data_IF_557356247146
#
_entry.id   IF_557356247146
#
_cell.length_a   1.000
_cell.length_b   1.000
_cell.length_c   1.000
_cell.angle_alpha   90.00
_cell.angle_beta   90.00
_cell.angle_gamma   90.00
#
_symmetry.space_group_name_H-M   'P 1'
#
loop_
_entity.id
_entity.type
_entity.pdbx_description
1 polymer ?
#
# COMPACT_ATOMS: atom_id res chain seq x y z
N UNK A 1 -4.15 -18.31 19.42
CA UNK A 1 -3.12 -17.04 19.03
C UNK A 1 -2.77 -16.58 17.82
N UNK A 2 -2.50 -17.42 16.71
CA UNK A 2 -1.72 -17.36 15.33
C UNK A 2 -3.19 -16.88 14.43
N UNK A 3 -3.86 -16.50 14.08
CA UNK A 3 -5.00 -15.93 13.26
C UNK A 3 -5.37 -14.86 13.04
N UNK A 4 -5.57 -13.76 13.92
CA UNK A 4 -5.31 -12.42 13.93
C UNK A 4 -3.84 -12.00 13.96
N UNK A 5 -3.01 -12.33 13.52
CA UNK A 5 -1.56 -11.94 13.20
C UNK A 5 -1.14 -12.07 11.62
N UNK A 6 -1.91 -13.36 11.24
CA UNK A 6 -2.27 -13.41 9.47
C UNK A 6 -2.77 -12.71 8.57
N UNK A 7 -3.84 -11.75 9.49
CA UNK A 7 -4.63 -11.07 8.95
C UNK A 7 -4.15 -9.99 8.48
N UNK A 8 -3.34 -8.63 9.51
CA UNK A 8 -3.10 -7.90 9.51
C UNK A 8 -1.83 -7.51 7.97
N UNK A 9 -0.94 -8.83 7.92
CA UNK A 9 -0.14 -9.28 6.85
C UNK A 9 -0.81 -9.15 6.08
N UNK A 10 -1.70 -9.78 5.39
CA UNK A 10 -2.76 -10.06 4.07
C UNK A 10 -3.09 -9.41 3.83
N UNK A 11 -3.44 -8.19 4.84
CA UNK A 11 -4.27 -6.34 3.72
C UNK A 11 -3.00 -5.97 3.80
N UNK A 12 -2.06 -5.90 4.30
CA UNK A 12 -1.12 -4.86 3.46
C UNK A 12 -0.29 -5.90 2.48
N UNK A 13 -0.50 -7.04 2.37
CA UNK A 13 0.16 -7.80 0.97
C UNK A 13 -0.49 -8.12 -0.34
N UNK A 14 -2.24 -7.37 0.24
CA UNK A 14 -2.87 -7.40 -0.56
C UNK A 14 -2.98 -5.92 -0.62
N UNK A 15 -3.29 -5.07 -0.52
CA UNK A 15 -2.69 -3.66 -0.56
C UNK A 15 -1.28 -3.53 -1.84
N UNK A 16 -0.45 -4.20 -1.14
CA UNK A 16 0.65 -3.64 -2.30
C UNK A 16 0.50 -4.38 -3.60
N UNK A 17 -0.02 -5.68 -3.25
CA UNK A 17 -0.48 -6.73 -4.67
C UNK A 17 -1.79 -5.79 -5.85
N UNK A 18 -2.55 -4.74 -5.06
CA UNK A 18 -3.53 -4.32 -6.10
C UNK A 18 -4.91 -4.53 -4.80
N UNK A 19 -5.34 -3.46 -4.99
CA UNK A 19 -6.49 -3.31 -4.34
C UNK A 19 -8.14 -4.07 -4.83
N UNK A 20 -7.78 -4.07 -6.31
CA UNK A 20 -9.14 -4.80 -7.00
C UNK A 20 -9.50 -6.30 -6.90
N UNK A 21 -8.31 -7.13 -6.44
CA UNK A 21 -8.90 -8.36 -5.88
C UNK A 21 -8.83 -8.70 -4.52
N UNK A 22 -8.63 -7.84 -3.71
CA UNK A 22 -8.51 -7.73 -2.32
C UNK A 22 -10.18 -7.56 -1.84
N UNK A 23 -11.40 -6.68 -2.55
CA UNK A 23 -12.72 -6.90 -1.72
C UNK A 23 -13.40 -8.12 -2.27
N UNK A 24 -13.58 -8.48 -3.42
CA UNK A 24 -14.45 -9.85 -3.78
C UNK A 24 -13.97 -10.83 -3.04
N UNK A 25 -12.50 -11.30 -3.06
CA UNK A 25 -12.34 -12.86 -2.40
C UNK A 25 -11.68 -13.06 -1.06
N UNK A 26 -11.45 -11.87 -0.29
CA UNK A 26 -11.94 -11.56 1.24
C UNK A 26 -13.21 -11.98 1.48
N UNK A 27 -14.37 -10.99 1.13
CA UNK A 27 -15.58 -10.93 1.37
C UNK A 27 -16.07 -12.49 1.76
N UNK A 28 -15.56 -13.46 0.78
CA UNK A 28 -16.41 -14.82 0.36
C UNK A 28 -15.35 -15.86 1.66
N UNK A 29 -13.97 -15.47 1.40
CA UNK A 29 -13.66 -16.59 2.21
C UNK A 29 -13.12 -16.27 3.70
N UNK A 30 -13.01 -14.95 4.52
CA UNK A 30 -13.00 -14.50 5.74
C UNK A 30 -13.81 -14.84 6.93
N UNK A 31 -13.17 -15.41 7.85
CA UNK A 31 -14.54 -15.41 9.18
C UNK A 31 -14.75 -14.64 9.63
N UNK A 32 -15.74 -14.42 10.01
CA UNK A 32 -16.53 -13.77 10.78
C UNK A 32 -15.80 -12.07 11.73
N UNK A 33 -14.76 -12.19 12.03
CA UNK A 33 -14.52 -11.25 12.81
C UNK A 33 -13.18 -10.20 11.89
N UNK A 34 -13.21 -10.72 10.18
CA UNK A 34 -12.76 -10.26 9.63
C UNK A 34 -13.50 -9.72 8.47
N UNK A 35 -14.45 -10.12 8.80
CA UNK A 35 -16.19 -9.39 7.86
C UNK A 35 -16.06 -8.24 8.42
N UNK A 36 -15.95 -8.27 10.13
CA UNK A 36 -15.91 -6.58 10.69
C UNK A 36 -15.07 -5.78 10.65
N UNK A 37 -13.87 -6.23 10.23
CA UNK A 37 -12.35 -5.38 9.54
C UNK A 37 -12.77 -4.87 7.81
N UNK A 38 -13.52 -6.15 7.55
CA UNK A 38 -13.69 -5.54 6.23
C UNK A 38 -14.69 -4.75 5.85
N UNK A 39 -15.94 -5.15 6.70
CA UNK A 39 -17.09 -3.94 6.55
C UNK A 39 -16.38 -2.53 7.31
N UNK A 40 -15.00 -2.55 8.02
CA UNK A 40 -14.63 -1.22 8.29
C UNK A 40 -13.33 -0.72 6.97
N UNK A 41 -13.02 -1.36 6.57
CA UNK A 41 -12.50 -1.06 5.03
C UNK A 41 -13.41 -1.00 4.26
N UNK A 42 -14.34 -1.23 4.48
CA UNK A 42 -15.77 -1.16 3.01
C UNK A 42 -16.56 0.16 3.38
N UNK A 43 -15.84 0.75 4.81
CA UNK A 43 -17.11 2.00 5.06
C UNK A 43 -15.52 2.85 5.40
N UNK A 44 -14.60 2.72 4.62
CA UNK A 44 -12.91 3.75 4.37
C UNK A 44 -14.01 4.27 3.34
N UNK A 45 -14.09 5.43 3.15
CA UNK A 45 -14.03 5.80 1.45
C UNK A 45 -12.12 5.84 0.90
N UNK A 46 -11.84 5.10 -0.01
CA UNK A 46 -10.66 4.75 0.13
C UNK A 46 -10.36 4.85 -1.50
N UNK A 47 -11.28 5.55 -2.17
CA UNK A 47 -11.19 6.45 -3.41
C UNK A 47 -10.39 7.64 -3.98
N UNK A 48 -9.93 8.13 -2.95
CA UNK A 48 -9.19 9.13 -2.92
C UNK A 48 -7.97 8.76 -2.74
N UNK A 49 -7.09 8.05 -2.13
CA UNK A 49 -5.80 7.34 -2.43
C UNK A 49 -6.10 6.00 -3.47
N UNK A 50 -7.22 5.45 -4.00
CA UNK A 50 -6.88 4.82 -4.90
C UNK A 50 -6.74 5.81 -6.32
N UNK A 51 -6.93 7.08 -6.69
CA UNK A 51 -7.00 7.92 -7.46
C UNK A 51 -5.45 8.36 -7.27
N UNK A 52 -5.00 8.61 -6.08
CA UNK A 52 -3.36 9.28 -6.30
C UNK A 52 -2.45 8.07 -6.28
N UNK A 53 -2.84 6.58 -5.93
CA UNK A 53 -1.93 5.20 -7.21
C UNK A 53 -1.93 5.65 -7.93
N UNK A 54 -3.27 6.11 -8.81
CA UNK A 54 -3.08 5.34 -10.12
C UNK A 54 -2.27 6.63 -11.07
N UNK A 55 -2.42 7.85 -10.21
CA UNK A 55 -1.77 9.18 -10.79
C UNK A 55 -0.50 8.93 -10.82
N UNK A 56 -0.08 8.47 -9.64
CA UNK A 56 1.11 7.96 -9.40
C UNK A 56 2.00 6.87 -10.38
N UNK A 57 1.22 5.61 -10.65
CA UNK A 57 1.45 4.74 -11.98
C UNK A 57 1.40 5.54 -13.19
N UNK A 58 0.58 6.41 -13.47
CA UNK A 58 0.31 7.26 -14.62
C UNK A 58 1.58 8.69 -14.52
N UNK A 59 2.26 8.54 -13.80
CA UNK A 59 3.35 9.47 -13.43
C UNK A 59 2.77 11.16 -13.62
N UNK A 60 1.87 11.54 -13.02
CA UNK A 60 1.08 12.66 -12.99
C UNK A 60 1.78 13.53 -11.50
N UNK A 61 2.15 14.84 -12.36
CA UNK A 61 3.01 15.44 -11.22
C UNK A 61 1.67 15.92 -10.18
N UNK A 62 2.37 15.93 -8.81
CA UNK A 62 1.71 15.95 -7.65
C UNK A 62 0.88 14.79 -7.33
N UNK A 63 0.83 13.21 -7.55
CA UNK A 63 0.40 12.23 -7.14
C UNK A 63 1.42 11.87 -5.65
N UNK A 64 2.51 12.18 -5.56
CA UNK A 64 3.47 11.37 -4.80
C UNK A 64 3.04 13.09 -2.87
N UNK A 65 2.29 14.22 -3.34
CA UNK A 65 2.29 14.85 -2.96
C UNK A 65 0.66 14.82 -2.07
N UNK A 66 -0.31 14.38 -3.10
CA UNK A 66 -1.10 13.88 -2.75
C UNK A 66 -1.67 12.54 -1.84
N UNK A 67 -0.41 11.84 -1.92
CA UNK A 67 -0.40 10.34 -1.32
C UNK A 67 0.13 10.45 0.14
N UNK A 68 0.99 11.95 -0.38
CA UNK A 68 1.56 12.25 1.53
C UNK A 68 0.80 12.99 2.14
N UNK A 69 -0.34 13.46 1.50
CA UNK A 69 -1.57 14.33 2.31
C UNK A 69 -2.03 13.26 2.94
N UNK A 70 -2.96 12.07 2.00
CA UNK A 70 -3.64 11.14 2.14
C UNK A 70 -2.94 10.30 3.46
N UNK A 71 -1.53 10.15 3.46
CA UNK A 71 -0.89 9.75 4.64
C UNK A 71 -0.68 10.03 5.62
N UNK A 72 -1.16 11.49 6.12
CA UNK A 72 -1.27 11.87 7.20
C UNK A 72 -2.84 12.33 7.60
N UNK A 73 -3.95 12.84 6.70
CA UNK A 73 -5.17 12.90 7.22
C UNK A 73 -6.35 11.65 7.10
N UNK A 74 -5.77 10.68 6.28
CA UNK A 74 -6.42 9.56 5.69
C UNK A 74 -7.12 8.82 6.84
N UNK A 75 -7.87 7.79 6.56
CA UNK A 75 -8.24 7.28 7.40
C UNK A 75 -7.66 6.18 7.63
N UNK A 76 -7.71 5.61 8.67
CA UNK A 76 -6.06 4.50 8.78
C UNK A 76 -5.76 3.50 7.86
N UNK A 77 -6.63 2.96 7.27
CA UNK A 77 -5.95 2.01 5.90
C UNK A 77 -5.96 2.78 4.56
N UNK A 78 -6.66 4.35 4.28
CA UNK A 78 -6.11 5.26 3.38
C UNK A 78 -4.63 5.58 3.76
N UNK A 79 -4.40 6.03 5.15
CA UNK A 79 -3.22 6.17 5.10
C UNK A 79 -1.88 4.99 4.76
N UNK A 80 -2.50 4.10 5.79
CA UNK A 80 -1.53 2.47 5.23
C UNK A 80 -1.20 2.46 4.00
N UNK A 81 -2.17 2.62 2.77
CA UNK A 81 -1.94 2.21 1.62
C UNK A 81 -1.29 3.58 0.72
N UNK A 82 -1.42 5.08 1.43
CA UNK A 82 -0.56 5.87 0.56
C UNK A 82 1.01 5.80 1.21
N UNK A 83 0.86 5.40 2.21
CA UNK A 83 2.39 5.17 2.42
C UNK A 83 2.76 4.07 2.13
N UNK A 84 2.30 3.16 1.70
CA UNK A 84 2.47 1.94 0.81
C UNK A 84 3.29 2.11 -0.05
N UNK A 85 2.18 2.91 -0.73
CA UNK A 85 2.74 3.60 -2.58
C UNK A 85 4.09 4.31 -2.59
N UNK A 86 3.68 5.15 -1.27
CA UNK A 86 4.92 5.78 -1.60
C UNK A 86 6.39 5.10 -1.12
N UNK A 87 6.16 4.26 -0.09
CA UNK A 87 7.68 3.52 0.12
C UNK A 87 8.07 2.61 -1.42
N UNK A 88 7.13 2.17 -2.83
CA UNK A 88 7.64 1.54 -3.41
C UNK A 88 8.08 2.66 -4.60
N UNK A 89 7.23 3.50 -4.21
CA UNK A 89 8.23 4.90 -4.95
C UNK A 89 9.40 5.10 -4.80
N UNK A 90 9.76 5.27 -3.38
CA UNK A 90 10.96 5.72 -2.60
C UNK A 90 12.28 4.55 -3.37
N UNK A 91 11.61 3.55 -2.36
CA UNK A 91 12.05 1.75 -3.61
C UNK A 91 12.59 1.61 -4.72
N UNK A 92 11.71 2.12 -5.56
CA UNK A 92 12.06 2.35 -6.84
C UNK A 92 13.04 3.57 -7.54
N UNK A 93 13.39 4.16 -6.65
CA UNK A 93 14.09 5.28 -7.12
C UNK A 93 15.39 5.20 -6.49
N UNK A 94 15.49 4.33 -5.42
CA UNK A 94 17.09 3.91 -4.92
C UNK A 94 17.08 4.34 -3.52
N UNK A 95 16.20 5.09 -2.97
CA UNK A 95 15.77 5.49 -1.88
C UNK A 95 15.10 4.57 -0.59
N UNK A 96 15.90 3.69 -0.22
CA UNK A 96 15.75 2.44 0.37
C UNK A 96 15.34 2.59 1.79
N UNK A 97 16.18 3.95 2.59
CA UNK A 97 16.16 4.94 3.84
C UNK A 97 14.26 4.74 4.23
N UNK A 98 14.12 5.93 3.12
CA UNK A 98 12.85 6.32 2.93
C UNK A 98 11.79 6.03 3.14
N UNK A 99 12.09 4.68 2.00
CA UNK A 99 11.06 3.60 1.82
C UNK A 99 10.62 2.88 2.99
N UNK A 100 11.63 2.18 3.86
CA UNK A 100 11.71 2.01 5.42
C UNK A 100 10.96 3.12 6.19
N UNK A 101 11.01 4.16 5.93
CA UNK A 101 10.28 5.15 6.89
C UNK A 101 9.18 5.04 6.58
N UNK A 102 8.85 5.17 5.45
CA UNK A 102 7.15 5.41 4.78
C UNK A 102 6.35 3.77 5.02
N UNK A 103 6.85 2.61 4.96
CA UNK A 103 6.89 1.99 5.40
C UNK A 103 6.42 1.31 6.92
N UNK A 104 6.95 1.95 7.69
CA UNK A 104 6.54 2.02 9.31
C UNK A 104 5.56 2.83 9.31
N UNK A 105 5.67 4.09 8.69
CA UNK A 105 4.01 4.96 9.04
C UNK A 105 3.23 3.81 8.93
N UNK A 106 3.28 3.14 7.31
CA UNK A 106 1.71 2.38 7.27
C UNK A 106 1.34 1.61 8.38
N UNK A 107 2.57 1.19 8.90
CA UNK A 107 2.14 0.46 9.62
C UNK A 107 1.70 0.69 11.37
N UNK A 108 1.95 1.95 11.62
CA UNK A 108 1.59 2.66 12.60
C UNK A 108 0.17 3.16 12.44
N UNK A 109 -0.20 3.12 10.89
CA UNK A 109 -1.14 4.15 11.11
C UNK A 109 -2.27 2.54 11.35
N UNK A 110 -1.65 1.27 11.01
CA UNK A 110 -2.06 -0.19 10.97
C UNK A 110 -2.35 -0.23 12.64
N UNK A 111 -2.41 0.88 13.82
CA UNK A 111 -2.34 0.68 14.74
C UNK A 111 -1.82 -0.91 16.06
N UNK A 112 -1.31 -1.79 14.97
CA UNK A 112 -0.52 -3.22 15.38
C UNK A 112 0.75 -2.29 15.16
N UNK A 113 1.39 -2.45 16.67
CA UNK A 113 3.04 -3.17 16.75
C UNK A 113 3.39 -4.20 16.14
N UNK A 114 4.01 -4.40 15.13
CA UNK A 114 4.59 -5.54 14.41
C UNK A 114 6.29 -5.62 15.20
N UNK A 115 6.74 -6.73 14.99
CA UNK A 115 8.33 -7.07 15.38
C UNK A 115 8.99 -6.61 14.03
N UNK A 116 10.27 -6.57 14.92
CA UNK A 116 11.46 -6.42 13.72
C UNK A 116 11.33 -7.48 12.70
N UNK A 117 11.67 -8.54 12.88
CA UNK A 117 11.38 -9.84 12.02
C UNK A 117 10.41 -9.79 10.99
N UNK A 118 8.82 -9.35 11.43
CA UNK A 118 7.74 -8.91 10.30
C UNK A 118 7.91 -8.19 9.69
N UNK A 119 8.63 -6.82 10.00
CA UNK A 119 8.95 -5.33 9.39
C UNK A 119 9.30 -5.43 8.24
N UNK A 120 10.88 -6.66 8.55
CA UNK A 120 12.01 -6.72 7.92
C UNK A 120 11.45 -7.55 6.73
N UNK A 121 10.73 -8.75 6.91
CA UNK A 121 10.04 -9.50 5.67
C UNK A 121 8.90 -8.88 4.54
N UNK A 122 8.61 -7.74 5.58
CA UNK A 122 7.41 -6.64 5.04
C UNK A 122 8.15 -5.65 4.08
N UNK A 123 9.30 -5.43 4.16
CA UNK A 123 10.55 -4.51 3.48
C UNK A 123 11.07 -5.03 2.27
N UNK A 124 11.35 -6.38 2.44
CA UNK A 124 11.45 -7.78 1.63
C UNK A 124 10.58 -7.91 0.56
N UNK A 125 9.42 -7.22 0.37
CA UNK A 125 8.62 -7.27 -0.14
C UNK A 125 8.17 -6.12 -0.95
N UNK A 126 8.99 -5.10 -0.56
CA UNK A 126 8.98 -3.59 -1.20
C UNK A 126 9.57 -4.08 -2.56
N UNK A 127 10.16 -4.66 -2.76
CA UNK A 127 11.05 -5.07 -4.21
C UNK A 127 9.82 -5.28 -5.36
N UNK A 128 8.85 -6.15 -4.86
CA UNK A 128 7.91 -6.74 -5.75
C UNK A 128 6.58 -5.31 -6.11
N UNK A 129 6.44 -5.08 -4.79
CA UNK A 129 5.79 -3.46 -5.13
C UNK A 129 5.99 -2.48 -5.95
N UNK A 130 7.71 -2.53 -5.88
CA UNK A 130 8.37 -1.39 -6.48
C UNK A 130 8.42 -1.70 -8.05
N UNK A 131 9.00 -3.07 -8.05
CA UNK A 131 8.76 -4.36 -9.64
C UNK A 131 6.98 -3.84 -10.09
N UNK A 132 5.99 -3.47 -9.56
CA UNK A 132 4.66 -4.06 -10.44
C UNK A 132 4.96 -2.44 -10.50
N UNK A 133 5.05 -1.72 -9.88
CA UNK A 133 5.06 -0.14 -10.01
C UNK A 133 6.07 0.14 -11.26
N UNK A 134 6.55 -0.04 -11.64
CA UNK A 134 7.63 -0.18 -12.53
C UNK A 134 6.92 -0.18 -13.62
N UNK A 135 6.65 -1.46 -13.66
CA UNK A 135 5.74 -2.51 -14.78
C UNK A 135 4.30 -1.51 -15.14
N UNK A 136 4.11 -1.23 -14.48
CA UNK A 136 2.67 -0.27 -14.25
C UNK A 136 3.00 1.00 -15.47
N UNK A 137 3.92 1.66 -14.57
CA UNK A 137 4.49 2.83 -15.48
C UNK A 137 4.98 2.51 -17.42
N UNK A 138 5.34 1.42 -17.29
CA UNK A 138 6.26 1.06 -18.61
C UNK A 138 4.69 0.62 -19.37
N UNK A 139 3.58 0.47 -18.84
CA UNK A 139 2.45 -0.10 -19.77
C UNK A 139 1.42 0.74 -19.76
N UNK A 140 1.81 1.96 -18.96
CA UNK A 140 1.04 3.29 -19.31
C UNK A 140 2.37 4.59 -20.40
N UNK A 141 3.24 3.57 -20.87
CA UNK A 141 4.57 4.19 -21.85
C UNK A 141 5.36 5.47 -20.99
N UNK A 142 5.74 5.01 -19.49
CA UNK A 142 6.42 5.52 -19.10
C UNK A 142 7.59 4.89 -18.26
N UNK A 143 9.07 5.20 -18.09
CA UNK A 143 9.72 4.55 -17.52
C UNK A 143 10.42 4.45 -16.18
N UNK A 144 10.50 3.85 -15.49
CA UNK A 144 10.16 3.28 -14.24
C UNK A 144 10.69 4.88 -13.05
N UNK A 145 11.57 6.65 -13.80
CA UNK A 145 11.56 7.37 -13.35
C UNK A 145 10.94 8.70 -13.80
N UNK A 146 9.57 8.07 -14.34
CA UNK A 146 8.53 8.66 -15.00
C UNK A 146 8.79 9.67 -16.52
N UNK A 147 9.76 9.28 -17.05
CA UNK A 147 9.94 9.66 -18.22
C UNK A 147 8.89 8.83 -19.80
N UNK A 148 8.71 9.72 -20.84
CA UNK A 148 8.18 8.85 -21.72
C UNK A 148 9.25 8.15 -21.93
N UNK A 149 8.52 7.03 -22.34
CA UNK A 149 9.08 5.74 -23.23
C UNK A 149 9.35 6.19 -24.68
#
# INVERSE_FOLDING_TARGET
MKKRLLIGIVIIIAAIIGIKTYTTSVEKTAPVTTKETVKKVVKANLKPVAEAIKNQQLCQSGAATELQALGHEGQPLARSMAYIALAQDSYLQGDKQKAEVELQQSLDAGGKKMSPQQREKLFDTLDKGAAELAAKRQQNGFTKDCQPL
#
